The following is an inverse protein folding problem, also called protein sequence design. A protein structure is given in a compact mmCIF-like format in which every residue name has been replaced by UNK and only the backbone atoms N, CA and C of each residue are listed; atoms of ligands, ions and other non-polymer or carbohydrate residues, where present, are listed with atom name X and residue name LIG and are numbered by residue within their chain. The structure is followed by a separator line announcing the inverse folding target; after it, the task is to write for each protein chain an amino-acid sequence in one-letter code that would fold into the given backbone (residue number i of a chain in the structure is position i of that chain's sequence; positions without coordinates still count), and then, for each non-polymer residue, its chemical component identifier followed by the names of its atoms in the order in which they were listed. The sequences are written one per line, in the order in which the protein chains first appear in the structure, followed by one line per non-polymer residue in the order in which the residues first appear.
data_IF_776279952752
#
_entry.id   IF_776279952752
#
_cell.length_a   1.000
_cell.length_b   1.000
_cell.length_c   1.000
_cell.angle_alpha   90.00
_cell.angle_beta   90.00
_cell.angle_gamma   90.00
#
_symmetry.space_group_name_H-M   'P 1'
#
loop_
_entity.id
_entity.type
_entity.pdbx_description
1 polymer ?
#
# COMPACT_ATOMS: atom_id res chain seq x y z
N UNK A 1 -22.86 -25.64 71.07
CA UNK A 1 -22.72 -26.71 69.68
C UNK A 1 -23.25 -25.96 68.53
N UNK A 2 -22.36 -25.49 66.93
CA UNK A 2 -22.31 -26.14 66.14
C UNK A 2 -23.70 -26.64 64.97
N UNK A 3 -23.90 -26.16 64.10
CA UNK A 3 -23.37 -25.84 63.10
C UNK A 3 -23.83 -24.80 62.05
N UNK A 4 -23.03 -23.91 61.95
CA UNK A 4 -22.50 -23.63 60.63
C UNK A 4 -23.17 -24.10 59.29
N UNK A 5 -24.14 -24.14 58.08
CA UNK A 5 -23.97 -24.77 57.12
C UNK A 5 -24.82 -24.20 55.91
N UNK A 6 -23.90 -23.24 55.22
CA UNK A 6 -24.44 -23.13 53.79
C UNK A 6 -25.23 -22.11 53.57
N UNK A 7 -25.63 -20.77 53.28
CA UNK A 7 -26.16 -19.84 52.76
C UNK A 7 -25.19 -19.72 51.32
N UNK A 8 -24.30 -20.30 51.73
CA UNK A 8 -22.89 -20.32 50.31
C UNK A 8 -22.82 -20.94 49.28
N UNK A 9 -23.54 -22.36 49.54
CA UNK A 9 -24.26 -23.40 48.33
C UNK A 9 -25.20 -22.92 47.27
N UNK A 10 -25.96 -21.93 48.32
CA UNK A 10 -27.37 -21.93 46.71
C UNK A 10 -26.90 -21.21 46.07
N UNK A 11 -26.11 -19.59 46.12
CA UNK A 11 -25.30 -18.76 45.32
C UNK A 11 -24.51 -19.48 44.63
N UNK A 12 -23.72 -20.64 44.74
CA UNK A 12 -22.66 -21.41 43.90
C UNK A 12 -23.70 -22.06 42.93
N UNK A 13 -24.58 -22.92 43.35
CA UNK A 13 -25.55 -23.95 42.43
C UNK A 13 -26.21 -23.12 41.24
N UNK A 14 -26.66 -21.79 41.49
CA UNK A 14 -27.43 -20.92 40.77
C UNK A 14 -26.36 -20.50 39.51
N UNK A 15 -25.23 -19.80 40.15
CA UNK A 15 -24.01 -19.20 38.95
C UNK A 15 -23.61 -20.64 38.41
N UNK A 16 -23.73 -22.08 38.58
CA UNK A 16 -23.15 -23.07 37.73
C UNK A 16 -24.37 -23.50 37.16
N UNK A 17 -25.61 -23.38 37.12
CA UNK A 17 -27.05 -23.79 36.81
C UNK A 17 -26.86 -22.92 35.36
N UNK A 18 -26.01 -21.35 35.64
CA UNK A 18 -26.24 -20.14 34.52
C UNK A 18 -25.38 -20.44 33.38
N UNK A 19 -23.93 -20.56 34.09
CA UNK A 19 -22.44 -21.10 33.12
C UNK A 19 -23.14 -22.48 32.29
N UNK A 20 -23.85 -23.20 32.42
CA UNK A 20 -24.11 -24.56 31.88
C UNK A 20 -25.10 -24.02 31.32
N UNK A 21 -26.27 -23.83 31.09
CA UNK A 21 -27.21 -22.90 30.28
C UNK A 21 -26.99 -22.32 28.71
N UNK A 22 -25.87 -21.37 29.53
CA UNK A 22 -25.19 -20.66 28.45
C UNK A 22 -24.42 -21.30 27.49
N UNK A 23 -23.61 -22.34 27.74
CA UNK A 23 -22.74 -23.39 27.18
C UNK A 23 -23.46 -23.78 25.99
N UNK A 24 -24.45 -24.47 26.59
CA UNK A 24 -25.65 -25.63 25.85
C UNK A 24 -26.55 -24.18 24.78
N UNK A 25 -26.69 -23.09 24.49
CA UNK A 25 -27.54 -22.14 23.93
C UNK A 25 -27.34 -21.16 23.34
N UNK A 26 -25.35 -21.16 23.45
CA UNK A 26 -24.89 -20.77 21.98
C UNK A 26 -24.74 -21.30 20.87
N UNK A 27 -26.26 -21.32 20.07
CA UNK A 27 -26.26 -21.10 18.47
C UNK A 27 -25.11 -20.55 18.18
N UNK A 28 -24.16 -20.92 17.38
CA UNK A 28 -23.18 -20.10 16.54
C UNK A 28 -24.24 -19.54 15.36
N UNK A 29 -24.13 -18.35 15.84
CA UNK A 29 -24.98 -17.10 15.13
C UNK A 29 -23.90 -17.10 13.69
N UNK A 30 -24.80 -17.44 12.69
CA UNK A 30 -23.80 -17.92 11.23
C UNK A 30 -24.37 -16.00 10.68
N UNK A 31 -22.87 -15.32 10.77
CA UNK A 31 -22.90 -14.07 10.53
C UNK A 31 -22.52 -14.43 8.43
N UNK A 32 -23.75 -13.64 7.96
CA UNK A 32 -23.82 -13.56 6.56
C UNK A 32 -22.79 -12.19 5.91
N UNK A 33 -22.05 -12.79 4.97
CA UNK A 33 -20.96 -11.48 4.16
C UNK A 33 -22.15 -10.45 3.69
N UNK A 34 -23.19 -10.82 3.56
CA UNK A 34 -24.18 -9.67 2.66
C UNK A 34 -23.28 -8.72 1.74
N UNK A 35 -23.65 -7.24 1.44
CA UNK A 35 -23.35 -6.58 0.50
C UNK A 35 -22.00 -6.45 0.47
N UNK A 36 -21.17 -6.97 1.76
CA UNK A 36 -19.86 -6.56 1.52
C UNK A 36 -19.19 -6.84 0.79
N UNK A 37 -19.13 -8.20 0.24
CA UNK A 37 -18.33 -8.82 -1.28
C UNK A 37 -18.29 -7.65 -2.19
N UNK A 38 -19.82 -7.25 -2.61
CA UNK A 38 -20.16 -6.45 -3.79
C UNK A 38 -19.50 -5.49 -3.47
N UNK A 39 -19.28 -4.79 -2.42
CA UNK A 39 -18.65 -3.65 -2.38
C UNK A 39 -17.04 -3.50 -2.92
N UNK A 40 -16.14 -4.74 -1.97
CA UNK A 40 -14.83 -4.95 -2.36
C UNK A 40 -14.43 -5.26 -4.07
N UNK A 41 -15.02 -5.78 -4.76
CA UNK A 41 -15.34 -5.99 -6.08
C UNK A 41 -15.59 -4.54 -6.66
N UNK A 42 -16.34 -3.64 -6.32
CA UNK A 42 -16.89 -2.81 -7.39
C UNK A 42 -15.99 -1.48 -6.87
N UNK A 43 -15.02 -1.52 -5.39
CA UNK A 43 -13.84 -0.82 -5.34
C UNK A 43 -12.62 -1.25 -6.20
N UNK A 44 -12.36 -2.65 -6.45
CA UNK A 44 -11.65 -3.01 -7.22
C UNK A 44 -11.61 -2.52 -8.27
N UNK A 45 -12.62 -2.60 -9.24
CA UNK A 45 -13.25 -2.64 -10.67
C UNK A 45 -12.85 -1.18 -10.51
N UNK A 46 -13.47 -0.45 -10.15
CA UNK A 46 -12.99 1.06 -9.78
C UNK A 46 -11.44 1.62 -10.25
N UNK A 47 -10.95 0.82 -9.24
CA UNK A 47 -9.31 1.35 -9.87
C UNK A 47 -9.35 0.78 -11.11
N UNK A 48 -9.44 -0.47 -11.88
CA UNK A 48 -9.51 -1.05 -12.59
C UNK A 48 -10.27 -0.63 -13.94
N UNK A 49 -10.77 0.46 -14.04
CA UNK A 49 -12.29 0.78 -14.90
C UNK A 49 -11.16 1.47 -16.22
N UNK A 50 -10.17 1.89 -16.28
CA UNK A 50 -9.07 2.27 -17.32
C UNK A 50 -8.66 1.44 -18.02
N UNK A 51 -8.61 -0.03 -17.44
CA UNK A 51 -7.66 -0.97 -18.29
C UNK A 51 -8.16 -1.69 -19.10
N UNK A 52 -7.22 -1.62 -20.33
CA UNK A 52 -7.93 -2.82 -21.66
C UNK A 52 -9.03 -4.26 -21.23
N UNK A 53 -9.83 -4.45 -22.30
CA UNK A 53 -10.43 -5.71 -22.24
C UNK A 53 -10.37 -6.62 -20.74
N UNK A 54 -10.27 -7.50 -20.59
CA UNK A 54 -10.07 -8.68 -19.92
C UNK A 54 -9.84 -7.92 -17.65
N UNK A 55 -9.15 -6.94 -18.45
CA UNK A 55 -8.04 -6.61 -17.03
C UNK A 55 -9.14 -5.69 -16.17
N UNK A 56 -10.69 -4.94 -16.81
CA UNK A 56 -11.57 -4.08 -16.50
C UNK A 56 -12.27 -4.89 -16.14
N UNK A 57 -12.74 -6.00 -16.51
CA UNK A 57 -13.89 -6.76 -16.08
C UNK A 57 -13.89 -8.33 -15.53
N UNK A 58 -13.10 -8.91 -16.02
CA UNK A 58 -12.88 -9.93 -15.01
C UNK A 58 -12.14 -9.83 -13.65
N UNK A 59 -12.69 -10.40 -12.30
CA UNK A 59 -12.20 -10.14 -10.72
C UNK A 59 -10.94 -10.96 -10.69
N UNK A 60 -10.27 -12.00 -11.52
CA UNK A 60 -9.14 -12.55 -11.50
C UNK A 60 -8.67 -12.12 -11.54
N UNK A 61 -8.31 -11.24 -13.28
CA UNK A 61 -7.24 -10.64 -13.60
C UNK A 61 -7.20 -9.18 -13.10
N UNK A 62 -8.31 -8.41 -12.74
CA UNK A 62 -8.05 -7.50 -12.36
C UNK A 62 -7.22 -7.39 -10.45
N UNK A 63 -7.50 -8.14 -10.03
CA UNK A 63 -6.63 -8.73 -8.90
C UNK A 63 -4.95 -8.66 -8.99
N UNK A 64 -4.48 -9.67 -10.03
CA UNK A 64 -3.20 -9.93 -10.61
C UNK A 64 -2.94 -8.32 -11.33
N UNK A 65 -3.49 -7.68 -12.31
CA UNK A 65 -3.14 -6.48 -13.24
C UNK A 65 -2.75 -5.18 -11.79
N UNK A 66 -3.71 -5.48 -10.81
CA UNK A 66 -3.65 -4.34 -9.80
C UNK A 66 -2.30 -4.31 -9.02
N UNK A 67 -1.86 -5.93 -8.77
CA UNK A 67 -0.59 -5.99 -8.41
C UNK A 67 0.25 -5.82 -9.08
N UNK A 68 0.53 -5.93 -10.22
CA UNK A 68 1.39 -5.59 -11.25
C UNK A 68 1.65 -4.07 -10.82
N UNK A 69 0.41 -3.18 -11.23
CA UNK A 69 0.00 -1.63 -11.35
C UNK A 69 0.96 -1.23 -10.13
N UNK A 70 0.42 -1.78 -8.93
CA UNK A 70 1.18 -0.95 -7.55
C UNK A 70 2.62 -1.21 -7.52
N UNK A 71 3.19 -2.30 -8.13
CA UNK A 71 4.62 -2.85 -7.73
C UNK A 71 5.63 -2.12 -8.70
N UNK A 72 5.26 -2.08 -9.77
CA UNK A 72 5.38 -0.49 -11.15
C UNK A 72 5.42 0.84 -10.80
N UNK A 73 4.33 0.73 -9.93
CA UNK A 73 4.33 2.01 -9.83
C UNK A 73 5.49 2.55 -8.38
N UNK A 74 5.52 1.68 -7.73
CA UNK A 74 6.53 2.16 -6.63
C UNK A 74 7.95 2.04 -7.27
N UNK A 75 8.39 0.98 -8.39
CA UNK A 75 9.55 0.92 -9.13
C UNK A 75 9.80 2.24 -9.91
N UNK A 76 8.68 2.98 -10.48
CA UNK A 76 9.00 4.07 -11.39
C UNK A 76 8.90 5.22 -10.36
N UNK A 77 8.72 5.41 -8.97
CA UNK A 77 8.74 6.69 -8.25
C UNK A 77 10.41 7.02 -8.42
N UNK A 78 11.50 5.99 -7.89
CA UNK A 78 12.58 6.23 -8.37
C UNK A 78 13.48 6.06 -9.05
N UNK A 79 12.63 5.87 -10.66
CA UNK A 79 13.30 6.30 -11.61
C UNK A 79 12.75 7.06 -12.70
N UNK A 80 11.60 7.64 -12.04
CA UNK A 80 11.63 8.69 -12.46
C UNK A 80 13.10 10.06 -12.16
N UNK A 81 13.05 9.75 -11.01
CA UNK A 81 14.28 10.79 -10.34
C UNK A 81 15.83 10.75 -11.16
N UNK A 82 15.96 9.57 -11.45
CA UNK A 82 16.67 9.12 -12.69
C UNK A 82 16.44 9.85 -14.06
N UNK A 83 15.19 9.71 -14.61
CA UNK A 83 14.84 9.86 -15.77
C UNK A 83 15.00 11.41 -16.07
N UNK A 84 14.43 12.41 -14.82
CA UNK A 84 14.49 13.63 -14.53
C UNK A 84 16.07 14.24 -14.78
N UNK A 85 17.11 13.37 -14.10
CA UNK A 85 18.63 13.85 -13.50
C UNK A 85 19.21 13.32 -15.10
N UNK A 86 18.73 12.15 -15.86
CA UNK A 86 19.31 12.59 -17.08
C UNK A 86 18.38 13.03 -18.53
N UNK A 87 17.63 13.68 -18.24
CA UNK A 87 16.90 15.04 -19.04
C UNK A 87 17.69 16.23 -18.87
N UNK A 88 18.16 16.38 -17.77
CA UNK A 88 18.54 17.58 -17.26
C UNK A 88 19.97 17.66 -17.83
N UNK A 89 20.89 16.86 -17.55
CA UNK A 89 22.37 16.44 -18.22
C UNK A 89 22.15 16.67 -20.02
N UNK A 90 21.15 16.04 -20.35
CA UNK A 90 21.05 16.41 -21.76
C UNK A 90 20.83 17.32 -22.17
N UNK A 91 19.67 17.96 -21.89
CA UNK A 91 19.60 19.76 -21.97
C UNK A 91 20.82 20.28 -21.70
N UNK A 92 21.71 20.67 -20.34
CA UNK A 92 22.64 21.29 -20.30
C UNK A 92 23.78 20.62 -21.41
N UNK A 93 24.35 19.49 -22.19
CA UNK A 93 24.91 19.03 -23.08
C UNK A 93 24.54 19.68 -24.42
N UNK A 94 23.26 19.90 -24.38
CA UNK A 94 23.14 20.69 -25.96
C UNK A 94 23.18 22.28 -25.99
N UNK A 95 22.99 22.97 -24.68
CA UNK A 95 23.28 24.30 -24.49
C UNK A 95 24.89 24.21 -24.74
N UNK A 96 26.10 23.28 -24.13
CA UNK A 96 27.30 23.59 -24.38
C UNK A 96 27.53 23.36 -25.75
N UNK A 97 27.13 22.12 -26.42
CA UNK A 97 27.52 22.08 -27.94
C UNK A 97 26.81 22.89 -28.76
N UNK A 98 26.00 23.86 -28.59
CA UNK A 98 26.35 25.23 -29.49
C UNK A 98 26.30 26.56 -29.36
N UNK A 99 27.75 26.41 -27.41
CA UNK A 99 28.18 27.28 -27.35
C UNK A 99 29.83 26.88 -27.26
N UNK A 100 30.38 26.55 -28.20
CA UNK A 100 31.46 26.17 -28.73
C UNK A 100 33.14 27.15 -28.52
N UNK A 101 32.63 28.30 -28.46
CA UNK A 101 33.69 29.41 -28.42
C UNK A 101 33.95 29.32 -26.65
N UNK A 102 33.34 28.76 -25.79
CA UNK A 102 33.27 29.12 -24.47
C UNK A 102 34.53 27.38 -23.99
N UNK A 103 35.60 27.81 -22.85
CA UNK A 103 36.44 27.12 -22.82
C UNK A 103 35.98 25.92 -21.71
N UNK A 104 34.42 25.92 -21.33
CA UNK A 104 33.39 24.38 -21.17
C UNK A 104 32.65 23.74 -21.98
N UNK A 105 33.75 22.93 -23.26
CA UNK A 105 33.28 22.15 -24.30
C UNK A 105 32.39 20.92 -23.84
N UNK A 106 32.97 20.36 -22.74
CA UNK A 106 32.30 18.99 -22.35
C UNK A 106 31.81 19.32 -20.81
N UNK A 107 30.76 18.77 -20.85
CA UNK A 107 29.68 18.38 -19.36
C UNK A 107 30.80 18.24 -18.10
N UNK A 108 31.15 17.25 -18.29
CA UNK A 108 32.50 16.89 -17.18
C UNK A 108 33.53 17.64 -16.92
N UNK A 109 33.93 18.96 -18.08
CA UNK A 109 34.17 19.74 -17.29
C UNK A 109 34.22 21.15 -16.52
N UNK A 110 32.24 21.07 -16.96
CA UNK A 110 32.20 22.10 -16.68
C UNK A 110 31.41 21.92 -14.98
N UNK A 111 31.46 20.86 -14.88
CA UNK A 111 30.77 20.15 -13.61
C UNK A 111 32.09 20.56 -12.41
N UNK A 112 33.38 19.77 -13.07
CA UNK A 112 34.39 19.60 -12.41
C UNK A 112 34.71 21.41 -12.23
N UNK A 113 34.90 22.61 -12.71
CA UNK A 113 35.06 24.01 -12.62
C UNK A 113 33.92 24.37 -11.40
N UNK A 114 32.73 23.75 -11.83
CA UNK A 114 31.72 24.79 -11.10
C UNK A 114 32.02 23.79 -9.18
N UNK A 115 32.18 22.95 -9.10
CA UNK A 115 32.96 22.35 -7.87
C UNK A 115 34.14 23.06 -7.37
N UNK A 116 34.89 22.82 -8.12
CA UNK A 116 36.17 23.30 -7.93
C UNK A 116 35.96 25.08 -7.50
N UNK A 117 35.15 26.12 -7.65
CA UNK A 117 34.89 27.10 -7.21
C UNK A 117 33.57 27.36 -6.16
N UNK A 118 33.64 26.07 -5.55
CA UNK A 118 32.62 26.17 -4.59
C UNK A 118 31.34 27.24 -5.30
N UNK A 119 30.81 27.01 -6.17
CA UNK A 119 29.47 28.06 -6.12
C UNK A 119 28.36 26.55 -6.20
N UNK A 120 28.22 25.64 -5.90
CA UNK A 120 27.50 24.54 -5.46
C UNK A 120 27.78 24.16 -4.19
N UNK A 121 27.82 24.54 -3.29
CA UNK A 121 27.81 24.18 -1.66
C UNK A 121 26.54 23.72 -1.33
#
# INVERSE_FOLDING_TARGET
MNFNFNFSFFFFLKDFKIVIHQSLTYSMTRVKRGSIARKRRTKMSLFTSSFRGAHSKLIRTISQQKIKALVSAHRDRDRKKRDFRSLWISRINAIIAQNKNKVYCIYSKLIYNLYKRSIAS
#
